data_IF_267882256902
#
_entry.id   IF_267882256902
#
_cell.length_a   1.000
_cell.length_b   1.000
_cell.length_c   1.000
_cell.angle_alpha   90.00
_cell.angle_beta   90.00
_cell.angle_gamma   90.00
#
_symmetry.space_group_name_H-M   'P 1'
#
loop_
_entity.id
_entity.type
_entity.pdbx_description
1 polymer ?
#
# COMPACT_ATOMS: atom_id res chain seq x y z
N UNK A 1 -39.00 23.26 -9.00
CA UNK A 1 -38.83 23.12 -10.31
C UNK A 1 -38.79 21.48 -11.12
N UNK A 2 -39.51 21.00 -11.80
CA UNK A 2 -39.76 19.43 -12.21
C UNK A 2 -38.54 19.88 -13.74
N UNK A 3 -37.84 19.18 -13.62
CA UNK A 3 -37.14 18.69 -14.55
C UNK A 3 -36.37 16.68 -14.34
N UNK A 4 -37.26 15.75 -14.37
CA UNK A 4 -37.70 15.24 -15.75
C UNK A 4 -36.71 14.23 -15.49
N UNK A 5 -36.91 12.74 -15.88
CA UNK A 5 -36.22 11.79 -15.20
C UNK A 5 -34.63 11.27 -16.07
N UNK A 6 -33.91 11.49 -15.20
CA UNK A 6 -32.20 10.90 -16.02
C UNK A 6 -32.38 9.34 -15.94
N UNK A 7 -31.78 8.71 -17.06
CA UNK A 7 -31.91 6.93 -17.36
C UNK A 7 -30.66 6.09 -16.43
N UNK A 8 -30.73 5.31 -15.87
CA UNK A 8 -29.49 4.78 -14.84
C UNK A 8 -28.18 4.72 -15.92
N UNK A 9 -27.88 5.77 -16.25
CA UNK A 9 -26.68 5.77 -16.59
C UNK A 9 -25.31 5.64 -14.88
N UNK A 10 -24.75 4.69 -15.67
CA UNK A 10 -23.06 4.68 -15.17
C UNK A 10 -22.73 5.36 -14.57
N UNK A 11 -22.60 5.26 -12.90
CA UNK A 11 -22.05 5.82 -11.85
C UNK A 11 -20.00 5.83 -12.28
N UNK A 12 -20.29 6.47 -13.26
CA UNK A 12 -18.62 6.21 -13.74
C UNK A 12 -18.26 7.90 -12.90
N UNK A 13 -17.86 7.39 -11.51
CA UNK A 13 -17.30 9.15 -11.14
C UNK A 13 -15.91 8.89 -11.84
N UNK A 14 -15.28 9.99 -12.02
CA UNK A 14 -14.54 10.18 -13.03
C UNK A 14 -13.00 9.84 -12.47
N UNK A 15 -12.46 8.81 -13.29
CA UNK A 15 -10.98 9.09 -13.44
C UNK A 15 -10.00 8.73 -14.58
N UNK A 16 -10.56 8.38 -15.21
CA UNK A 16 -10.14 7.31 -16.88
C UNK A 16 -10.34 8.44 -17.85
N UNK A 17 -9.45 8.51 -19.30
CA UNK A 17 -9.71 9.18 -20.69
C UNK A 17 -10.25 7.88 -21.48
N UNK A 18 -9.86 6.79 -20.79
CA UNK A 18 -9.92 5.47 -21.54
C UNK A 18 -10.68 4.95 -21.16
N UNK A 19 -11.79 3.90 -21.67
CA UNK A 19 -13.14 3.21 -20.94
C UNK A 19 -12.20 1.54 -20.33
N UNK A 20 -12.70 0.67 -20.09
CA UNK A 20 -12.16 -0.31 -19.80
C UNK A 20 -12.20 -1.50 -21.33
N UNK A 21 -12.92 -1.38 -21.63
CA UNK A 21 -12.57 -1.65 -23.17
C UNK A 21 -11.73 -0.99 -23.70
N UNK A 22 -11.45 0.34 -24.01
CA UNK A 22 -10.53 0.50 -24.82
C UNK A 22 -9.14 0.02 -24.24
N UNK A 23 -8.63 0.29 -23.09
CA UNK A 23 -7.55 -0.08 -22.67
C UNK A 23 -7.07 -1.52 -22.50
N UNK A 24 -8.15 -2.52 -22.49
CA UNK A 24 -8.05 -3.86 -23.49
C UNK A 24 -7.64 -4.03 -24.96
N UNK A 25 -8.24 -3.17 -25.72
CA UNK A 25 -7.71 -3.26 -26.71
C UNK A 25 -6.25 -2.46 -27.55
N UNK A 26 -5.92 -1.31 -26.78
CA UNK A 26 -4.63 -0.89 -26.72
C UNK A 26 -3.42 -2.06 -26.59
N UNK A 27 -4.22 -2.93 -25.06
CA UNK A 27 -2.61 -3.22 -24.54
C UNK A 27 -2.66 -4.77 -25.51
N UNK A 28 -3.79 -5.21 -26.23
CA UNK A 28 -3.88 -6.33 -27.26
C UNK A 28 -2.89 -6.08 -28.04
N UNK A 29 -2.71 -4.26 -29.13
CA UNK A 29 -1.92 -3.75 -29.68
C UNK A 29 -0.42 -3.63 -29.01
N UNK A 30 0.17 -4.24 -27.89
CA UNK A 30 0.96 -3.91 -27.47
C UNK A 30 1.62 -3.00 -26.60
N UNK A 31 0.66 -1.66 -26.25
CA UNK A 31 0.84 -1.17 -25.67
C UNK A 31 0.77 -0.81 -23.82
N UNK A 32 1.98 -0.75 -23.19
CA UNK A 32 1.43 -1.41 -21.73
C UNK A 32 1.20 0.04 -21.14
N UNK A 33 0.27 -0.65 -20.65
CA UNK A 33 -1.43 0.46 -19.66
C UNK A 33 -1.13 -0.02 -18.38
N UNK A 34 -0.07 0.69 -17.32
CA UNK A 34 -0.23 0.59 -15.86
C UNK A 34 -1.37 1.52 -15.35
N UNK A 35 -2.23 1.74 -16.06
CA UNK A 35 -3.29 3.27 -15.03
C UNK A 35 -3.93 2.30 -14.06
N UNK A 36 -4.60 3.07 -12.64
CA UNK A 36 -5.59 3.52 -12.37
C UNK A 36 -5.83 2.70 -10.70
N UNK A 37 -4.95 1.41 -10.34
CA UNK A 37 -4.29 1.38 -8.97
C UNK A 37 -3.06 1.99 -8.81
N UNK A 38 -2.20 2.00 -9.33
CA UNK A 38 -0.75 2.39 -8.80
C UNK A 38 -0.67 4.23 -9.16
N UNK A 39 -1.30 4.52 -9.31
CA UNK A 39 -1.33 6.20 -9.36
C UNK A 39 -2.15 6.56 -8.63
N UNK A 40 -2.90 6.09 -7.93
CA UNK A 40 -4.36 6.07 -7.24
C UNK A 40 -3.87 6.57 -5.99
N UNK A 41 -2.97 5.24 -5.81
CA UNK A 41 -2.73 4.75 -4.39
C UNK A 41 -1.39 6.00 -4.10
N UNK A 42 -0.63 6.54 -5.11
CA UNK A 42 0.31 7.37 -4.74
C UNK A 42 -0.67 8.76 -4.18
N UNK A 43 -1.75 9.05 -4.49
CA UNK A 43 -2.46 10.23 -3.23
C UNK A 43 -2.89 9.62 -2.26
N UNK A 44 -3.56 8.55 -2.19
CA UNK A 44 -4.30 7.75 -1.24
C UNK A 44 -2.72 7.56 0.06
N UNK A 45 -1.59 7.28 -0.65
CA UNK A 45 -0.07 7.41 0.85
C UNK A 45 -0.12 9.01 0.66
N UNK A 46 -0.26 10.29 -0.24
CA UNK A 46 0.78 11.21 0.16
C UNK A 46 -1.09 11.58 1.07
N UNK A 47 -1.65 11.92 1.72
CA UNK A 47 -2.77 11.82 2.26
C UNK A 47 -2.42 11.01 3.20
N UNK A 48 -2.17 9.94 3.17
CA UNK A 48 -1.95 9.42 5.18
C UNK A 48 -0.97 10.15 4.98
N UNK A 49 0.07 10.24 4.73
CA UNK A 49 1.48 11.10 5.34
C UNK A 49 1.09 12.58 5.99
N UNK A 50 0.15 13.35 4.95
CA UNK A 50 -0.39 14.59 5.49
C UNK A 50 -0.81 14.13 6.79
N UNK A 51 -1.70 13.41 7.06
CA UNK A 51 -2.55 13.05 8.54
C UNK A 51 -1.22 12.80 9.41
N UNK A 52 -0.19 12.03 8.80
CA UNK A 52 1.41 11.89 9.89
C UNK A 52 1.77 12.94 10.26
N UNK A 53 2.32 14.18 9.14
CA UNK A 53 2.62 15.24 9.40
C UNK A 53 2.14 16.12 10.89
N UNK A 54 0.60 15.89 10.32
CA UNK A 54 -0.28 16.70 11.68
C UNK A 54 -0.28 16.02 13.01
N UNK A 55 -0.28 14.78 12.62
CA UNK A 55 -0.34 13.93 14.42
C UNK A 55 1.48 13.96 14.65
N UNK A 56 1.90 14.27 14.54
CA UNK A 56 3.70 14.32 14.76
C UNK A 56 4.47 15.85 15.03
N UNK A 57 3.76 16.46 14.48
CA UNK A 57 4.05 17.95 14.06
C UNK A 57 3.35 19.03 14.27
N UNK A 58 4.12 20.09 14.89
CA UNK A 58 3.17 21.51 14.98
C UNK A 58 2.62 22.32 13.76
N UNK A 59 1.83 23.11 13.15
CA UNK A 59 2.05 23.74 12.18
C UNK A 59 3.44 24.26 11.83
N UNK A 60 4.08 24.89 12.98
CA UNK A 60 5.41 25.77 12.91
C UNK A 60 6.58 24.83 12.65
N UNK A 61 6.64 23.83 13.57
CA UNK A 61 7.62 22.91 13.04
C UNK A 61 7.71 22.03 11.62
N UNK A 62 6.16 21.78 11.04
CA UNK A 62 6.07 21.33 10.15
C UNK A 62 6.00 22.57 8.94
N UNK A 63 5.86 23.62 8.85
CA UNK A 63 6.98 24.85 7.88
C UNK A 63 7.89 24.74 8.53
N UNK A 64 9.10 24.78 9.06
CA UNK A 64 9.87 24.68 9.23
C UNK A 64 10.90 23.41 8.63
N UNK A 65 10.69 22.45 8.78
CA UNK A 65 10.77 21.20 8.49
C UNK A 65 9.93 21.06 6.74
N UNK A 66 9.23 21.28 6.29
CA UNK A 66 8.26 21.00 5.22
C UNK A 66 9.22 20.48 3.71
N UNK A 67 10.37 21.06 3.30
CA UNK A 67 10.73 20.60 2.27
C UNK A 67 11.62 19.32 2.32
N UNK A 68 12.34 19.28 3.20
CA UNK A 68 12.59 17.93 4.23
C UNK A 68 11.85 16.77 4.15
N UNK A 69 10.62 17.31 4.56
CA UNK A 69 9.63 16.39 5.00
C UNK A 69 9.05 15.71 3.71
N UNK A 70 9.07 16.73 2.81
CA UNK A 70 7.69 16.36 1.27
C UNK A 70 9.32 15.51 0.57
N UNK A 71 10.45 16.20 0.84
CA UNK A 71 10.94 15.17 -0.23
C UNK A 71 11.12 13.58 0.58
N UNK A 72 11.26 13.22 1.63
CA UNK A 72 11.04 12.57 2.04
C UNK A 72 10.15 11.22 1.54
N UNK A 73 8.62 12.13 1.68
CA UNK A 73 7.41 11.89 1.41
C UNK A 73 7.65 11.09 -0.45
N UNK A 74 7.99 11.62 -1.18
CA UNK A 74 8.73 11.51 -2.19
C UNK A 74 9.60 10.28 -2.20
N UNK A 75 10.14 10.34 -2.29
CA UNK A 75 11.32 9.38 -2.15
C UNK A 75 10.43 8.02 -1.45
N UNK A 76 9.77 7.86 -0.60
CA UNK A 76 8.55 6.57 0.36
C UNK A 76 8.19 6.13 -1.51
N UNK A 77 7.18 7.83 -1.84
CA UNK A 77 6.67 7.36 -2.97
C UNK A 77 6.68 6.58 -4.13
N UNK A 78 8.14 7.25 -4.50
CA UNK A 78 8.87 6.51 -5.44
C UNK A 78 9.01 4.94 -5.46
N UNK A 79 9.62 4.58 -4.34
CA UNK A 79 10.14 3.47 -3.84
C UNK A 79 8.82 2.46 -3.83
N UNK A 80 8.07 2.78 -3.88
CA UNK A 80 6.19 2.19 -3.64
C UNK A 80 6.08 1.74 -5.34
N UNK A 81 5.68 2.67 -6.05
CA UNK A 81 5.82 2.83 -7.46
C UNK A 81 6.54 1.92 -8.11
N UNK A 82 8.04 1.89 -8.10
CA UNK A 82 9.32 0.86 -7.91
C UNK A 82 8.97 -0.56 -8.11
N UNK A 83 8.73 -0.84 -6.72
CA UNK A 83 8.50 -2.08 -5.87
C UNK A 83 7.26 -2.82 -6.80
N UNK A 84 5.83 -1.91 -7.03
CA UNK A 84 4.87 -2.49 -7.53
C UNK A 84 4.70 -2.42 -8.87
N UNK A 85 5.63 -1.76 -9.73
CA UNK A 85 6.02 -1.89 -10.46
C UNK A 85 6.62 -2.79 -11.04
N UNK A 86 7.90 -3.58 -10.83
CA UNK A 86 8.58 -4.77 -10.23
C UNK A 86 7.95 -5.66 -10.74
N UNK A 87 7.24 -6.07 -9.75
CA UNK A 87 6.42 -7.29 -9.32
C UNK A 87 5.45 -7.17 -10.21
N UNK A 88 4.61 -6.48 -11.04
CA UNK A 88 3.69 -5.96 -12.16
C UNK A 88 4.48 -6.76 -13.55
N UNK A 89 5.73 -5.83 -13.65
CA UNK A 89 6.50 -6.81 -14.85
C UNK A 89 6.55 -8.31 -14.70
N UNK A 90 7.14 -8.70 -13.40
CA UNK A 90 7.32 -9.92 -12.77
C UNK A 90 6.89 -10.79 -13.54
N UNK A 91 5.08 -10.62 -12.95
CA UNK A 91 3.99 -11.89 -13.00
C UNK A 91 3.38 -11.73 -14.33
N UNK A 92 3.62 -10.71 -15.12
CA UNK A 92 2.91 -10.50 -16.73
C UNK A 92 4.23 -11.77 -17.12
N UNK A 93 5.80 -11.71 -16.92
CA UNK A 93 6.85 -12.29 -17.41
C UNK A 93 6.05 -13.99 -17.61
N UNK A 94 6.16 -14.09 -16.00
CA UNK A 94 5.73 -15.89 -15.33
C UNK A 94 4.38 -16.22 -16.01
N UNK A 95 3.43 -15.13 -16.54
CA UNK A 95 2.39 -15.48 -17.27
C UNK A 95 2.59 -15.54 -18.54
N UNK A 96 3.44 -15.59 -19.27
CA UNK A 96 3.77 -15.62 -20.64
C UNK A 96 3.13 -14.42 -21.36
N UNK A 97 2.89 -13.52 -20.48
CA UNK A 97 2.27 -12.06 -21.22
C UNK A 97 0.75 -12.49 -21.56
N UNK A 98 0.21 -13.43 -21.13
CA UNK A 98 -1.37 -14.17 -21.44
C UNK A 98 -2.35 -12.66 -20.10
N UNK A 99 -1.74 -12.23 -19.20
CA UNK A 99 -2.69 -11.28 -18.13
C UNK A 99 -2.41 -10.14 -18.35
N UNK A 100 -3.34 -8.92 -18.36
CA UNK A 100 -2.96 -7.50 -18.57
C UNK A 100 -2.33 -7.07 -17.97
N UNK A 101 -1.49 -6.10 -17.74
CA UNK A 101 -1.01 -5.63 -16.66
C UNK A 101 -1.56 -4.78 -15.49
N UNK A 102 -3.17 -4.10 -16.21
CA UNK A 102 -4.31 -3.94 -15.17
C UNK A 102 -4.85 -4.35 -14.46
N UNK A 103 -4.87 -6.27 -14.79
CA UNK A 103 -5.59 -7.39 -14.04
C UNK A 103 -4.38 -7.90 -12.73
N UNK A 104 -3.28 -8.19 -13.28
CA UNK A 104 -1.96 -8.26 -12.14
C UNK A 104 -2.00 -6.99 -10.96
N UNK A 105 -2.09 -5.67 -11.55
CA UNK A 105 -2.41 -4.42 -10.52
C UNK A 105 -3.04 -4.76 -9.58
N UNK A 106 -4.76 -4.93 -10.13
CA UNK A 106 -5.78 -5.24 -9.53
C UNK A 106 -5.13 -6.40 -8.42
N UNK A 107 -5.04 -7.88 -9.01
CA UNK A 107 -4.90 -9.04 -8.07
C UNK A 107 -4.11 -8.35 -6.77
N UNK A 108 -2.89 -8.03 -7.29
CA UNK A 108 -1.78 -7.34 -6.52
C UNK A 108 -2.27 -6.55 -5.04
N UNK A 109 -3.32 -5.75 -5.49
CA UNK A 109 -4.03 -4.74 -4.88
C UNK A 109 -4.95 -5.83 -4.04
N UNK A 110 -5.84 -6.95 -4.39
CA UNK A 110 -6.22 -7.69 -3.43
C UNK A 110 -5.48 -8.31 -2.57
N UNK A 111 -4.71 -8.85 -2.85
CA UNK A 111 -3.86 -9.89 -1.93
C UNK A 111 -3.26 -8.48 -1.09
N UNK A 112 -2.63 -7.84 -1.00
CA UNK A 112 -2.22 -6.84 -0.56
C UNK A 112 -3.46 -6.28 1.11
N UNK A 113 -4.67 -6.15 -0.15
CA UNK A 113 -6.01 -5.66 1.18
C UNK A 113 -6.21 -6.88 1.85
N UNK A 114 -6.09 -8.14 1.38
CA UNK A 114 -6.52 -9.12 2.49
C UNK A 114 -5.75 -9.68 3.47
N UNK A 115 -4.22 -9.36 2.93
CA UNK A 115 -2.98 -10.09 4.04
C UNK A 115 -3.32 -8.49 5.30
N UNK A 116 -3.62 -7.05 4.60
CA UNK A 116 -3.94 -5.98 5.71
C UNK A 116 -5.03 -6.21 6.06
N UNK A 117 -6.42 -6.31 6.25
CA UNK A 117 -7.64 -6.90 6.85
C UNK A 117 -7.05 -8.08 7.36
N UNK A 118 -6.50 -9.27 7.77
CA UNK A 118 -6.13 -9.96 8.70
C UNK A 118 -4.74 -9.61 9.98
N UNK A 119 -4.15 -8.87 9.35
CA UNK A 119 -3.09 -8.17 9.98
C UNK A 119 -3.78 -6.87 11.00
N UNK A 120 -4.75 -6.70 10.35
CA UNK A 120 -4.99 -5.33 11.60
C UNK A 120 -6.17 -5.85 12.48
N UNK A 121 -6.97 -6.79 12.16
CA UNK A 121 -7.83 -7.53 13.07
C UNK A 121 -7.02 -8.32 14.15
N UNK A 122 -5.72 -8.83 13.86
CA UNK A 122 -4.59 -9.44 14.93
C UNK A 122 -3.96 -8.22 15.68
N UNK A 123 -3.49 -7.41 14.69
CA UNK A 123 -3.23 -5.89 15.88
C UNK A 123 -3.87 -5.26 16.79
N UNK A 124 -5.66 -5.51 16.62
CA UNK A 124 -6.46 -4.98 16.99
C UNK A 124 -7.06 -5.65 18.53
N UNK A 125 -6.80 -7.03 18.42
CA UNK A 125 -6.87 -8.15 19.56
C UNK A 125 -5.41 -7.96 20.50
N UNK A 126 -4.24 -7.44 19.93
CA UNK A 126 -3.27 -7.33 20.61
C UNK A 126 -2.41 -5.96 20.85
N UNK A 127 -2.99 -4.94 21.19
CA UNK A 127 -2.19 -3.82 21.25
C UNK A 127 -0.83 -2.99 21.31
N UNK A 128 -0.61 -4.31 22.61
CA UNK A 128 0.51 -3.73 23.44
C UNK A 128 1.88 -4.73 22.04
N UNK A 129 1.41 -5.40 21.23
CA UNK A 129 2.65 -5.54 20.34
C UNK A 129 3.37 -4.23 19.56
N UNK A 130 2.17 -3.02 19.39
CA UNK A 130 2.64 -2.00 18.94
C UNK A 130 3.91 -1.52 19.54
N UNK A 131 4.32 -1.57 20.76
CA UNK A 131 5.10 -1.12 21.66
C UNK A 131 6.53 -1.75 21.76
N UNK A 132 6.45 -2.69 21.37
CA UNK A 132 7.55 -3.96 21.38
C UNK A 132 8.63 -3.82 20.56
N UNK A 133 9.68 -3.70 20.86
CA UNK A 133 10.83 -3.18 19.71
C UNK A 133 11.09 -3.85 18.18
N UNK A 134 10.32 -4.88 17.71
CA UNK A 134 10.58 -5.46 16.55
C UNK A 134 9.52 -4.41 16.08
N UNK A 135 8.25 -4.56 16.14
CA UNK A 135 7.04 -4.04 15.65
C UNK A 135 7.52 -2.49 15.74
N UNK A 136 8.04 -1.63 16.35
CA UNK A 136 8.76 -0.12 17.10
C UNK A 136 9.69 -0.07 15.84
N UNK A 137 10.47 -0.96 15.42
CA UNK A 137 11.22 -0.80 14.18
C UNK A 137 10.58 -0.88 12.64
N UNK A 138 9.27 -1.43 12.76
CA UNK A 138 8.75 -1.34 11.41
C UNK A 138 7.56 0.05 11.20
N UNK A 139 7.32 0.14 12.55
CA UNK A 139 6.55 1.76 12.62
C UNK A 139 7.60 2.72 12.05
N UNK A 140 8.91 2.68 12.71
CA UNK A 140 9.59 3.58 12.17
C UNK A 140 9.76 3.57 11.05
N UNK A 141 10.35 2.51 10.17
CA UNK A 141 10.67 2.52 8.96
C UNK A 141 9.81 2.34 7.78
N UNK A 142 8.37 2.83 8.05
CA UNK A 142 7.33 3.28 7.22
C UNK A 142 7.09 4.74 7.60
N UNK A 143 7.76 5.53 8.68
CA UNK A 143 7.81 6.91 8.26
C UNK A 143 9.09 7.82 7.77
N UNK A 144 8.37 8.77 7.55
CA UNK A 144 9.80 9.76 6.95
C UNK A 144 10.34 10.12 7.30
N UNK A 145 12.04 10.27 6.27
CA UNK A 145 13.46 10.16 7.00
C UNK A 145 13.54 10.92 8.24
N UNK A 146 13.05 12.22 8.33
CA UNK A 146 12.95 12.94 9.63
C UNK A 146 12.40 12.71 10.54
N UNK A 147 11.39 11.83 10.30
CA UNK A 147 10.69 11.83 11.94
C UNK A 147 11.19 10.40 12.32
N UNK A 148 11.96 9.73 11.34
CA UNK A 148 12.90 8.10 12.33
C UNK A 148 14.29 9.16 12.98
N UNK A 149 14.63 10.46 11.78
CA UNK A 149 16.41 10.57 12.57
C UNK A 149 16.30 11.98 13.51
N UNK A 150 15.20 12.18 13.52
CA UNK A 150 15.31 13.64 14.46
C UNK A 150 14.67 13.16 15.86
N UNK A 151 15.32 13.14 16.51
CA UNK A 151 14.98 12.94 18.07
C UNK A 151 13.63 13.09 18.75
N UNK A 152 13.51 14.74 18.49
CA UNK A 152 12.18 15.39 18.67
C UNK A 152 10.89 14.89 17.81
N UNK A 153 10.76 14.42 17.07
CA UNK A 153 9.92 13.89 16.15
C UNK A 153 9.89 12.30 16.18
N UNK A 154 10.55 11.63 16.42
CA UNK A 154 10.96 10.05 16.82
C UNK A 154 10.27 9.62 17.99
N UNK A 155 10.58 10.36 19.31
CA UNK A 155 9.53 10.39 20.70
C UNK A 155 8.39 10.29 20.32
N UNK A 156 7.91 11.22 19.60
CA UNK A 156 6.06 11.78 19.54
C UNK A 156 5.41 10.33 18.94
N UNK A 157 6.32 9.42 18.15
CA UNK A 157 6.14 8.28 17.86
C UNK A 157 5.14 7.54 18.34
N UNK A 158 5.83 6.93 19.69
CA UNK A 158 5.07 6.28 20.43
C UNK A 158 3.60 6.97 21.38
N UNK A 159 3.36 8.00 20.86
CA UNK A 159 1.56 8.46 21.55
C UNK A 159 0.98 8.65 20.41
N UNK A 160 1.08 8.67 19.21
CA UNK A 160 0.49 8.08 18.20
C UNK A 160 -0.90 7.30 18.68
N UNK A 161 -2.02 7.75 18.39
CA UNK A 161 -3.50 7.04 17.97
C UNK A 161 -2.63 5.22 18.02
N UNK A 162 -3.22 4.01 18.96
CA UNK A 162 -3.28 2.68 18.77
C UNK A 162 -3.71 2.32 16.93
N UNK A 163 -4.44 2.72 16.68
CA UNK A 163 -5.66 1.84 15.65
C UNK A 163 -4.66 2.84 14.48
N UNK A 164 -4.03 3.96 14.33
CA UNK A 164 -3.38 4.29 13.37
C UNK A 164 -1.70 3.26 13.23
N UNK A 165 -1.18 3.07 14.65
CA UNK A 165 0.06 2.47 14.49
C UNK A 165 -0.29 0.84 14.16
N UNK A 166 -2.19 0.34 14.35
CA UNK A 166 -1.82 -0.92 13.71
C UNK A 166 -2.35 -1.10 12.33
N UNK A 167 -3.16 0.76 11.34
CA UNK A 167 -2.83 0.93 10.52
C UNK A 167 -1.61 0.28 9.82
N UNK A 168 -0.69 1.15 10.13
CA UNK A 168 0.64 1.31 9.69
C UNK A 168 1.37 0.14 9.61
N UNK A 169 1.22 -0.80 10.98
CA UNK A 169 1.97 -1.82 11.01
C UNK A 169 1.40 -3.28 9.71
N UNK A 170 0.09 -2.98 9.49
CA UNK A 170 -0.62 -3.75 8.79
C UNK A 170 -0.31 -3.53 7.20
N UNK A 171 -0.16 -2.21 6.85
CA UNK A 171 -0.11 -1.44 5.83
C UNK A 171 1.59 -2.26 5.45
N UNK A 172 2.14 -1.65 5.80
CA UNK A 172 4.08 -2.19 6.02
C UNK A 172 4.01 -3.84 5.71
N UNK A 173 3.50 -4.83 6.70
CA UNK A 173 3.85 -5.79 6.65
C UNK A 173 3.38 -6.30 5.31
N UNK A 174 2.32 -6.49 4.88
CA UNK A 174 1.36 -6.75 4.17
C UNK A 174 1.50 -6.60 2.63
N UNK A 175 1.82 -5.39 2.34
CA UNK A 175 3.17 -5.14 1.04
C UNK A 175 4.17 -5.76 1.24
N UNK A 176 4.79 -5.75 1.92
CA UNK A 176 6.59 -6.33 2.22
C UNK A 176 6.01 -7.90 1.68
N UNK A 177 5.22 -8.80 2.23
CA UNK A 177 4.68 -10.01 1.94
C UNK A 177 4.43 -10.52 0.57
N UNK A 178 3.44 -9.17 0.01
CA UNK A 178 3.36 -9.28 -1.46
C UNK A 178 4.46 -8.96 -2.49
N UNK A 179 5.03 -7.79 -1.91
CA UNK A 179 5.98 -7.49 -2.80
C UNK A 179 7.37 -8.23 -2.94
N UNK A 180 7.70 -9.16 -1.72
CA UNK A 180 8.86 -9.56 -1.53
C UNK A 180 8.57 -11.29 -1.39
N UNK A 181 7.57 -11.94 -1.57
CA UNK A 181 7.66 -13.16 -1.51
C UNK A 181 7.44 -13.99 -0.26
N UNK A 182 7.52 -15.20 -0.35
CA UNK A 182 8.42 -16.25 0.80
C UNK A 182 7.82 -16.37 2.30
N UNK A 183 6.27 -15.46 2.48
CA UNK A 183 5.33 -15.82 3.29
C UNK A 183 4.94 -16.84 3.04
N UNK A 184 4.00 -16.47 1.65
CA UNK A 184 2.80 -17.93 1.48
C UNK A 184 3.77 -19.75 1.63
N UNK A 185 5.00 -19.10 1.01
CA UNK A 185 6.35 -20.61 0.62
C UNK A 185 6.37 -20.90 1.90
N UNK A 186 6.39 -20.35 3.08
CA UNK A 186 6.52 -21.30 4.58
C UNK A 186 5.61 -21.73 4.68
N UNK A 187 4.21 -21.73 4.14
CA UNK A 187 3.05 -22.48 4.65
C UNK A 187 2.98 -23.57 3.93
N UNK A 188 3.58 -23.66 2.35
CA UNK A 188 3.16 -24.98 1.80
C UNK A 188 4.77 -25.67 2.45
N UNK A 189 5.49 -25.02 2.38
CA UNK A 189 6.63 -25.63 3.28
C UNK A 189 6.22 -26.56 4.37
N UNK A 190 5.51 -25.67 5.15
CA UNK A 190 4.75 -26.24 6.57
C UNK A 190 3.99 -27.65 6.64
N UNK A 191 3.01 -27.22 5.55
CA UNK A 191 1.82 -28.09 5.06
C UNK A 191 2.65 -29.33 4.38
N UNK A 192 3.65 -29.57 3.72
CA UNK A 192 4.15 -30.46 2.73
C UNK A 192 5.02 -30.97 4.35
N UNK A 193 5.56 -30.29 4.81
CA UNK A 193 5.92 -30.87 5.99
C UNK A 193 5.59 -31.67 6.75
N UNK A 194 3.96 -31.18 7.40
CA UNK A 194 3.28 -31.87 8.03
C UNK A 194 2.75 -33.41 7.32
N UNK A 195 2.49 -33.00 6.41
CA UNK A 195 1.62 -33.72 5.39
C UNK A 195 2.45 -35.58 5.31
N UNK A 196 3.90 -35.00 4.98
CA UNK A 196 5.32 -36.20 5.19
C UNK A 196 5.03 -36.30 6.48
N UNK A 197 5.03 -35.94 7.48
CA UNK A 197 4.73 -36.63 8.50
C UNK A 197 3.89 -38.00 9.19
N UNK A 198 2.43 -36.99 8.64
CA UNK A 198 1.52 -37.62 8.97
C UNK A 198 1.04 -38.92 8.27
N UNK A 199 1.60 -38.77 6.41
CA UNK A 199 1.40 -39.80 5.87
C UNK A 199 2.07 -40.31 5.00
#
# INVERSE_FOLDING_TARGET
>A
YRRAADPPGDHGRGQSFFTPAARSEIQKKGVIVLRDASANKCGVISSSYEIMANLLMTPKEFLAHKEAYVQDVLVILEKRAEEEARLIFQRHREGNGQLFYTDISNAISTEINDHYARLFNYFQTRPDLCDQPLFRKVLLSHLPGLIREVPQFRTRVKDMPTKIKHAILSSEIATRIVYRGGWEMDFESRLNAFLKDQF
#
